data_IF_468133981283
#
_entry.id   IF_468133981283
#
_cell.length_a   1.000
_cell.length_b   1.000
_cell.length_c   1.000
_cell.angle_alpha   90.00
_cell.angle_beta   90.00
_cell.angle_gamma   90.00
#
_symmetry.space_group_name_H-M   'P 1'
#
loop_
_entity.id
_entity.type
_entity.pdbx_description
1 polymer ?
#
# COMPACT_ATOMS: atom_id res chain seq x y z
N UNK A 1 -8.26 -8.75 4.14
CA UNK A 1 -8.40 -7.68 4.60
C UNK A 1 -9.03 -6.57 3.01
N UNK A 2 -9.69 -5.51 3.75
CA UNK A 2 -10.40 -4.45 2.86
C UNK A 2 -9.43 -3.72 2.37
N UNK A 3 -9.79 -3.65 1.19
CA UNK A 3 -8.44 -2.41 0.21
C UNK A 3 -8.59 -0.75 0.92
N UNK A 4 -9.51 -0.73 1.50
CA UNK A 4 -9.88 0.72 2.03
C UNK A 4 -8.93 0.58 3.77
N UNK A 5 -8.91 -0.71 4.32
CA UNK A 5 -8.14 -0.57 5.23
C UNK A 5 -7.13 -0.20 5.11
N UNK A 6 -6.01 -1.22 4.36
CA UNK A 6 -4.63 -1.46 3.98
C UNK A 6 -4.26 0.04 3.53
N UNK A 7 -4.85 1.20 2.80
CA UNK A 7 -5.00 2.14 1.84
C UNK A 7 -4.68 3.25 3.35
N UNK A 8 -5.57 3.19 4.18
CA UNK A 8 -5.63 3.77 5.54
C UNK A 8 -4.51 3.93 6.31
N UNK A 9 -3.84 2.55 6.31
CA UNK A 9 -3.00 2.12 7.31
C UNK A 9 -1.47 2.08 6.90
N UNK A 10 -1.78 2.70 5.28
CA UNK A 10 -0.28 3.10 4.76
C UNK A 10 -0.29 4.32 4.77
N UNK A 11 -1.18 4.85 4.44
CA UNK A 11 -1.22 6.48 4.58
C UNK A 11 -0.85 6.82 5.54
N UNK A 12 -1.61 6.40 7.06
CA UNK A 12 -1.10 6.70 8.23
C UNK A 12 0.43 6.25 8.45
N UNK A 13 0.83 5.47 7.97
CA UNK A 13 2.41 5.27 7.86
C UNK A 13 3.28 6.64 6.92
N UNK A 14 2.91 7.12 6.23
CA UNK A 14 3.28 7.85 5.50
C UNK A 14 3.35 7.58 4.09
N UNK A 15 3.45 6.59 3.73
CA UNK A 15 3.21 6.63 2.23
C UNK A 15 2.19 7.10 1.75
N UNK A 16 2.16 7.63 0.51
CA UNK A 16 1.56 8.80 -0.81
C UNK A 16 1.61 7.69 -2.06
N UNK A 17 0.09 7.87 -2.01
CA UNK A 17 -0.18 7.50 -3.85
C UNK A 17 0.77 8.24 -4.65
N UNK A 18 1.12 7.50 -5.72
CA UNK A 18 2.12 8.53 -6.78
C UNK A 18 1.78 8.07 -8.38
N UNK A 19 1.11 6.83 -8.61
CA UNK A 19 0.19 6.71 -9.65
C UNK A 19 -0.71 5.57 -9.72
N UNK A 20 -1.41 5.94 -11.03
CA UNK A 20 -2.44 4.59 -11.39
C UNK A 20 -1.71 3.68 -12.37
N UNK A 21 -1.14 2.17 -11.97
CA UNK A 21 -0.96 1.24 -12.75
C UNK A 21 -2.13 0.70 -13.53
N UNK A 22 -1.93 -0.24 -14.53
CA UNK A 22 -2.89 -1.41 -14.98
C UNK A 22 -4.18 -1.68 -14.06
N UNK A 23 -3.48 -2.50 -13.00
CA UNK A 23 -4.36 -3.40 -12.14
C UNK A 23 -4.37 -2.91 -10.82
N UNK A 24 -3.37 -2.21 -10.75
CA UNK A 24 -2.82 -1.75 -8.76
C UNK A 24 -2.85 0.14 -9.06
N UNK A 25 -2.36 0.21 -8.04
CA UNK A 25 -2.13 1.66 -7.31
C UNK A 25 -0.91 1.53 -6.90
N UNK A 26 0.17 2.51 -7.44
CA UNK A 26 1.18 2.66 -6.79
C UNK A 26 1.05 3.77 -5.73
N UNK A 27 1.86 3.03 -4.84
CA UNK A 27 1.82 4.03 -3.30
C UNK A 27 3.39 3.88 -2.90
N UNK A 28 4.29 5.19 -2.69
CA UNK A 28 6.02 4.88 -1.96
C UNK A 28 5.76 5.31 -0.65
N UNK A 29 6.51 5.09 0.27
CA UNK A 29 6.70 5.87 1.81
C UNK A 29 7.51 6.90 1.15
N UNK A 30 7.87 8.28 1.04
CA UNK A 30 8.38 9.03 0.88
C UNK A 30 9.96 9.28 1.74
N UNK A 31 9.98 8.92 2.72
CA UNK A 31 10.73 8.93 3.84
C UNK A 31 11.81 7.93 3.36
N UNK A 32 11.07 6.57 3.70
CA UNK A 32 12.21 5.05 3.01
C UNK A 32 12.27 4.80 1.61
N UNK A 33 11.99 5.72 0.93
CA UNK A 33 11.67 5.29 -1.01
C UNK A 33 11.08 4.20 -1.44
N UNK A 34 10.62 3.48 -0.36
CA UNK A 34 9.97 2.39 -0.77
C UNK A 34 8.34 2.28 -1.45
N UNK A 35 8.48 1.57 -2.47
CA UNK A 35 7.59 1.52 -3.10
C UNK A 35 6.62 0.39 -3.33
N UNK A 36 5.64 0.39 -2.97
CA UNK A 36 4.82 -1.19 -3.72
C UNK A 36 3.15 -0.66 -4.17
N UNK A 37 2.86 -1.54 -5.19
CA UNK A 37 1.60 -1.83 -6.13
C UNK A 37 0.22 -2.34 -4.60
N UNK A 38 -0.69 -1.98 -4.89
CA UNK A 38 -2.02 -1.77 -4.17
C UNK A 38 -2.74 -2.49 -4.95
N UNK A 39 -3.74 -3.65 -5.34
CA UNK A 39 -4.20 -4.01 -5.80
C UNK A 39 -5.80 -3.04 -5.65
N UNK A 40 -6.55 -3.30 -7.04
CA UNK A 40 -7.76 -2.41 -7.10
C UNK A 40 -9.17 -2.83 -6.98
N UNK A 41 -8.75 -4.52 -6.27
CA UNK A 41 -10.01 -5.09 -5.91
C UNK A 41 -10.50 -5.00 -4.44
N UNK A 42 -11.48 -5.11 -4.21
CA UNK A 42 -12.20 -4.72 -2.55
C UNK A 42 -11.62 -5.74 -1.43
N UNK A 43 -10.99 -6.89 -1.61
CA UNK A 43 -10.69 -8.06 -0.68
C UNK A 43 -9.71 -8.44 -1.16
N UNK A 44 -8.31 -7.97 -0.12
CA UNK A 44 -6.79 -8.27 -0.41
C UNK A 44 -6.52 -9.10 0.82
N UNK A 45 -5.70 -10.35 -0.17
CA UNK A 45 -5.37 -11.33 0.69
C UNK A 45 -4.80 -11.03 2.18
N UNK A 46 -4.71 -11.16 3.50
CA UNK A 46 -4.24 -10.95 4.69
C UNK A 46 -2.75 -10.96 4.64
N UNK A 47 -2.08 -11.70 3.87
CA UNK A 47 -0.67 -12.04 4.00
C UNK A 47 0.04 -11.21 3.07
N UNK A 48 -0.87 -10.74 2.17
CA UNK A 48 -0.38 -9.55 0.80
C UNK A 48 -0.27 -8.47 1.81
N UNK A 49 -1.37 -8.16 2.07
CA UNK A 49 -1.47 -6.77 2.49
C UNK A 49 -0.67 -6.17 3.49
N UNK A 50 -0.18 -7.22 5.17
CA UNK A 50 0.56 -7.47 5.79
C UNK A 50 2.24 -7.04 5.08
N UNK A 51 2.40 -7.74 4.27
CA UNK A 51 3.66 -7.52 3.57
C UNK A 51 3.36 -6.07 2.89
N UNK A 52 2.91 -5.71 1.91
CA UNK A 52 2.87 -4.38 1.57
C UNK A 52 2.93 -3.37 2.90
N UNK A 53 2.25 -3.08 3.59
CA UNK A 53 2.15 -2.62 4.98
C UNK A 53 3.49 -2.25 5.23
N UNK A 54 4.14 -4.00 6.09
CA UNK A 54 5.21 -3.38 6.34
C UNK A 54 6.73 -3.03 5.36
N UNK A 55 6.64 -3.13 4.36
CA UNK A 55 7.23 -2.87 3.33
C UNK A 55 7.48 -0.61 3.37
N UNK A 56 5.77 -0.60 3.63
CA UNK A 56 5.51 0.66 3.22
C UNK A 56 5.98 1.50 5.20
N UNK A 57 5.99 0.71 5.74
CA UNK A 57 5.77 1.37 6.92
C UNK A 57 7.27 2.23 7.83
N UNK A 58 8.34 2.28 6.70
CA UNK A 58 9.68 2.38 7.00
C UNK A 58 10.18 1.53 8.41
N UNK A 59 10.12 0.53 8.87
CA UNK A 59 10.61 -0.18 10.05
C UNK A 59 11.68 -1.20 9.82
#
# INVERSE_FOLDING_TARGET
MKRRDLIRKIEEAGAVFIRHGGKHDWYQNPQTKMSQPVPRHSEINEMLAKSIARKLAGR
#
